data_IF_865008014520
#
_entry.id   IF_865008014520
#
_cell.length_a   1.000
_cell.length_b   1.000
_cell.length_c   1.000
_cell.angle_alpha   90.00
_cell.angle_beta   90.00
_cell.angle_gamma   90.00
#
_symmetry.space_group_name_H-M   'P 1'
#
loop_
_entity.id
_entity.type
_entity.pdbx_description
1 polymer ?
#
# COMPACT_ATOMS: atom_id res chain seq x y z
N UNK A 1 -0.97 1.12 -33.35
CA UNK A 1 -1.98 2.15 -34.12
C UNK A 1 -2.64 2.58 -32.53
N UNK A 2 -3.17 3.77 -32.71
CA UNK A 2 -3.20 4.69 -31.14
C UNK A 2 -4.19 3.71 -29.93
N UNK A 3 -5.04 2.72 -31.07
CA UNK A 3 -5.81 2.50 -29.74
C UNK A 3 -5.14 1.63 -28.81
N UNK A 4 -3.94 0.74 -29.52
CA UNK A 4 -3.34 -0.04 -28.64
C UNK A 4 -2.71 0.71 -27.57
N UNK A 5 -2.05 1.89 -27.99
CA UNK A 5 -1.31 2.32 -26.87
C UNK A 5 -2.49 3.36 -25.52
N UNK A 6 -3.84 3.42 -25.90
CA UNK A 6 -4.71 4.02 -24.95
C UNK A 6 -4.89 2.64 -24.25
N UNK A 7 -4.80 1.32 -24.81
CA UNK A 7 -5.21 0.06 -23.89
C UNK A 7 -4.05 -0.28 -22.92
N UNK A 8 -2.53 -0.17 -23.65
CA UNK A 8 -1.64 -0.36 -22.57
C UNK A 8 -1.80 0.84 -21.63
N UNK A 9 -1.99 2.00 -21.87
CA UNK A 9 -1.53 3.33 -20.70
C UNK A 9 -2.90 2.50 -20.10
N UNK A 10 -3.77 2.62 -20.31
CA UNK A 10 -4.93 1.80 -19.35
C UNK A 10 -4.65 0.75 -18.43
N UNK A 11 -3.82 -0.46 -19.19
CA UNK A 11 -3.10 -1.29 -18.10
C UNK A 11 -2.49 -1.06 -16.77
N UNK A 12 -1.56 0.27 -17.38
CA UNK A 12 -1.03 1.04 -16.40
C UNK A 12 -1.77 1.61 -15.15
N UNK A 13 -2.82 1.92 -15.37
CA UNK A 13 -3.93 2.97 -14.46
C UNK A 13 -3.74 4.56 -14.78
N UNK A 14 -3.11 4.84 -16.09
CA UNK A 14 -2.70 5.81 -16.64
C UNK A 14 -4.17 6.25 -17.81
N UNK A 15 -4.45 7.41 -17.95
CA UNK A 15 -5.22 7.80 -18.89
C UNK A 15 -4.84 8.78 -20.35
N UNK A 16 -4.86 8.62 -20.95
CA UNK A 16 -4.59 9.50 -22.64
C UNK A 16 -6.17 10.61 -22.94
N UNK A 17 -5.17 11.62 -23.14
CA UNK A 17 -6.63 12.67 -23.23
C UNK A 17 -5.98 13.13 -25.18
N UNK A 18 -6.93 13.75 -25.75
CA UNK A 18 -6.50 14.07 -27.07
C UNK A 18 -6.59 15.65 -27.40
N UNK A 19 -6.16 16.29 -27.62
CA UNK A 19 -6.60 17.74 -28.29
C UNK A 19 -5.96 18.11 -29.83
N UNK A 20 -7.51 18.52 -30.40
CA UNK A 20 -7.34 18.84 -31.80
C UNK A 20 -6.79 20.33 -32.13
N UNK A 21 -5.42 20.00 -32.81
CA UNK A 21 -4.28 21.34 -32.99
C UNK A 21 -4.23 21.58 -34.43
N UNK A 22 -4.60 23.08 -34.98
CA UNK A 22 -4.21 23.16 -35.96
C UNK A 22 -5.46 24.33 -36.26
N UNK A 23 -4.82 24.57 -37.19
CA UNK A 23 -6.26 25.63 -37.93
C UNK A 23 -7.98 25.08 -38.66
N UNK A 24 -8.98 25.33 -38.65
CA UNK A 24 -10.11 25.04 -39.26
C UNK A 24 -9.64 24.21 -40.84
N UNK A 25 -9.85 23.11 -40.93
CA UNK A 25 -9.86 22.27 -42.04
C UNK A 25 -8.53 21.54 -42.55
N UNK A 26 -7.22 21.57 -41.04
CA UNK A 26 -5.96 21.43 -40.73
C UNK A 26 -6.06 20.95 -39.33
N UNK A 27 -6.73 20.12 -38.45
CA UNK A 27 -6.82 19.77 -37.56
C UNK A 27 -5.81 18.56 -37.54
N UNK A 28 -5.21 18.21 -36.48
CA UNK A 28 -4.22 17.02 -36.03
C UNK A 28 -4.68 16.77 -34.77
N UNK A 29 -5.39 15.26 -34.39
CA UNK A 29 -5.40 14.96 -33.13
C UNK A 29 -4.04 14.96 -32.66
N UNK A 30 -3.84 15.59 -31.34
CA UNK A 30 -2.54 14.94 -30.47
C UNK A 30 -2.78 14.35 -29.43
N UNK A 31 -2.30 13.13 -28.76
CA UNK A 31 -2.17 12.15 -27.72
C UNK A 31 -1.51 12.60 -26.83
N UNK A 32 -2.37 12.80 -25.26
CA UNK A 32 -1.33 13.24 -24.27
C UNK A 32 -1.86 12.49 -23.26
N UNK A 33 -0.56 12.14 -22.22
CA UNK A 33 -1.40 11.82 -21.23
C UNK A 33 -1.89 12.83 -19.93
N UNK A 34 -2.93 12.53 -19.61
CA UNK A 34 -3.14 13.47 -18.27
C UNK A 34 -2.36 13.75 -17.45
N UNK A 35 -2.32 14.70 -16.96
CA UNK A 35 -1.41 15.16 -15.99
C UNK A 35 -1.49 14.85 -14.86
N UNK A 36 -2.70 14.93 -14.23
CA UNK A 36 -4.12 14.80 -12.65
C UNK A 36 -2.79 13.23 -12.75
N UNK A 37 -3.33 12.25 -13.45
CA UNK A 37 -3.46 10.79 -13.40
C UNK A 37 -1.93 10.78 -13.45
N UNK A 38 -0.66 11.30 -14.11
CA UNK A 38 0.61 11.10 -14.05
C UNK A 38 1.48 11.28 -12.94
N UNK A 39 1.08 12.89 -12.70
CA UNK A 39 1.53 13.30 -11.23
C UNK A 39 0.89 12.11 -10.15
N UNK A 40 -0.15 11.96 -10.01
CA UNK A 40 -0.20 10.96 -8.60
C UNK A 40 0.52 9.64 -8.97
N UNK A 41 0.34 9.08 -10.00
CA UNK A 41 1.17 7.56 -10.44
C UNK A 41 3.01 7.73 -10.08
N UNK A 42 3.62 8.81 -10.16
CA UNK A 42 4.95 9.13 -9.69
C UNK A 42 4.69 9.63 -8.53
N UNK A 43 4.30 10.28 -7.78
CA UNK A 43 4.08 10.15 -6.22
C UNK A 43 4.07 8.71 -5.80
N UNK A 44 3.16 7.69 -6.06
CA UNK A 44 3.26 6.34 -5.68
C UNK A 44 4.28 5.42 -5.69
N UNK A 45 5.14 5.79 -6.93
CA UNK A 45 6.18 5.27 -7.21
C UNK A 45 7.01 5.95 -6.24
N UNK A 46 7.05 6.97 -5.76
CA UNK A 46 8.42 7.64 -4.91
C UNK A 46 7.90 7.16 -3.95
N UNK A 47 6.92 7.09 -2.95
CA UNK A 47 6.52 6.58 -1.78
C UNK A 47 6.23 5.50 -1.51
N UNK A 48 6.27 4.25 -2.77
CA UNK A 48 6.64 2.67 -2.80
C UNK A 48 8.51 2.66 -2.28
N UNK A 49 9.08 3.85 -3.16
CA UNK A 49 9.93 3.11 -3.08
C UNK A 49 10.85 3.39 -2.25
N UNK A 50 10.11 4.81 -1.45
CA UNK A 50 10.91 4.85 -0.12
C UNK A 50 10.39 3.38 0.95
N UNK A 51 9.08 2.96 0.95
CA UNK A 51 8.77 2.05 1.45
C UNK A 51 9.78 1.15 1.59
N UNK A 52 9.99 0.81 0.67
CA UNK A 52 11.42 -0.38 -0.36
C UNK A 52 12.59 0.04 0.64
N UNK A 53 13.12 0.33 0.46
CA UNK A 53 14.10 1.49 1.10
C UNK A 53 14.14 0.86 2.48
N UNK A 54 13.47 1.64 3.16
CA UNK A 54 12.74 1.85 4.87
C UNK A 54 13.16 -0.02 5.04
N UNK A 55 12.48 -0.62 4.54
CA UNK A 55 12.64 -1.85 5.01
C UNK A 55 13.86 -3.29 4.78
N UNK A 56 14.39 -2.82 3.87
CA UNK A 56 15.80 -2.67 3.34
C UNK A 56 16.66 -1.96 4.39
N UNK A 57 16.53 -0.96 5.23
CA UNK A 57 17.62 -0.72 5.82
C UNK A 57 16.93 -1.16 7.31
N UNK A 58 15.63 -1.51 7.60
CA UNK A 58 15.75 -1.86 8.49
C UNK A 58 15.52 -3.90 8.57
N UNK A 59 15.79 -3.97 7.68
CA UNK A 59 16.24 -5.77 7.37
C UNK A 59 17.70 -6.13 7.94
N UNK A 60 18.60 -5.42 7.35
CA UNK A 60 19.93 -4.98 7.64
C UNK A 60 20.33 -4.37 8.95
N UNK A 61 19.61 -3.39 9.53
CA UNK A 61 19.81 -3.28 11.01
C UNK A 61 19.82 -4.92 12.26
N UNK A 62 18.27 -5.59 11.44
CA UNK A 62 18.44 -6.95 12.27
C UNK A 62 18.84 -7.89 12.05
N UNK A 63 19.78 -7.91 10.67
CA UNK A 63 20.46 -8.56 10.61
C UNK A 63 21.95 -8.47 11.19
N UNK A 64 21.98 -7.09 11.19
CA UNK A 64 23.69 -7.09 12.18
C UNK A 64 23.39 -7.30 13.68
N UNK A 65 22.37 -6.72 14.29
CA UNK A 65 21.76 -6.86 15.63
C UNK A 65 21.92 -8.20 15.82
N UNK A 66 21.10 -9.52 15.07
CA UNK A 66 21.15 -10.75 15.09
C UNK A 66 22.44 -11.51 15.02
N UNK A 67 23.50 -10.58 14.40
CA UNK A 67 24.74 -11.35 14.24
C UNK A 67 25.73 -10.62 15.81
N UNK A 68 25.59 -9.80 16.24
CA UNK A 68 25.85 -9.15 17.58
C UNK A 68 25.29 -10.07 18.59
N UNK A 69 24.26 -10.52 18.71
CA UNK A 69 23.69 -11.02 19.93
C UNK A 69 24.19 -12.52 19.59
N UNK A 70 24.21 -13.09 18.45
CA UNK A 70 25.07 -14.46 18.11
C UNK A 70 26.36 -14.43 18.69
N UNK A 71 27.41 -13.65 18.11
CA UNK A 71 28.47 -13.12 19.04
C UNK A 71 29.19 -13.21 20.13
N UNK A 72 27.80 -12.55 21.04
CA UNK A 72 28.06 -12.58 22.31
C UNK A 72 27.52 -13.71 22.85
N UNK A 73 26.68 -14.86 22.50
CA UNK A 73 26.53 -15.44 23.02
C UNK A 73 27.28 -17.22 22.95
N UNK A 74 28.30 -16.59 21.63
CA UNK A 74 29.37 -17.68 21.72
C UNK A 74 30.82 -17.25 22.11
N UNK A 75 30.70 -16.27 22.72
CA UNK A 75 31.86 -16.04 23.41
C UNK A 75 31.16 -16.09 24.78
N UNK A 76 30.31 -15.97 25.38
CA UNK A 76 30.31 -16.91 26.99
C UNK A 76 29.70 -17.74 26.88
N UNK A 77 28.69 -18.97 26.00
CA UNK A 77 29.33 -20.17 26.40
C UNK A 77 29.17 -21.05 25.24
N UNK A 78 30.27 -20.61 24.46
CA UNK A 78 31.05 -21.45 23.79
C UNK A 78 30.41 -22.17 22.51
N UNK A 79 29.23 -21.75 22.54
CA UNK A 79 28.04 -22.86 21.65
C UNK A 79 27.89 -22.28 20.26
N UNK A 80 29.28 -22.54 19.56
CA UNK A 80 28.61 -22.39 17.87
C UNK A 80 27.40 -22.99 17.54
N UNK A 81 26.85 -22.09 16.42
CA UNK A 81 25.25 -22.02 15.93
C UNK A 81 25.19 -23.44 15.26
N UNK A 82 24.10 -24.24 15.45
CA UNK A 82 23.97 -25.49 14.38
C UNK A 82 23.73 -25.04 12.98
N UNK A 83 24.48 -25.80 12.19
CA UNK A 83 24.41 -25.57 11.03
C UNK A 83 23.09 -26.03 9.62
N UNK A 84 22.28 -26.36 10.82
CA UNK A 84 20.66 -25.92 10.27
C UNK A 84 20.15 -24.95 11.20
N UNK A 85 19.46 -23.94 10.90
CA UNK A 85 18.96 -22.82 11.58
C UNK A 85 17.32 -23.61 11.80
N UNK A 86 17.25 -23.91 12.85
CA UNK A 86 16.34 -24.10 13.32
C UNK A 86 15.52 -22.94 13.51
N UNK A 87 13.74 -23.19 12.47
CA UNK A 87 12.77 -21.79 12.72
C UNK A 87 12.08 -22.06 13.72
N UNK A 88 13.07 -20.82 15.19
CA UNK A 88 11.89 -20.67 15.97
C UNK A 88 11.04 -19.82 15.56
N UNK A 89 9.54 -19.94 16.04
CA UNK A 89 8.87 -19.19 15.76
C UNK A 89 8.68 -17.93 16.97
N UNK A 90 8.39 -16.87 16.95
CA UNK A 90 8.07 -15.22 17.71
C UNK A 90 7.44 -16.28 18.75
N UNK A 91 8.00 -15.79 19.68
CA UNK A 91 7.21 -15.91 21.24
C UNK A 91 5.77 -15.40 21.46
N UNK A 92 5.98 -14.28 20.64
CA UNK A 92 4.39 -13.23 20.64
C UNK A 92 3.67 -13.16 19.25
N UNK A 93 3.25 -14.23 18.92
CA UNK A 93 2.93 -14.32 17.28
C UNK A 93 1.10 -14.17 16.95
N UNK A 94 0.22 -13.65 17.03
CA UNK A 94 -0.70 -12.98 16.71
C UNK A 94 -0.83 -12.70 15.41
N UNK A 95 -0.61 -13.30 14.34
CA UNK A 95 -0.16 -12.63 12.90
C UNK A 95 0.32 -13.30 11.71
N UNK A 96 -0.20 -14.03 11.24
CA UNK A 96 0.12 -14.97 9.76
C UNK A 96 1.40 -15.75 9.67
N UNK A 97 1.31 -16.63 8.96
CA UNK A 97 1.98 -17.72 9.04
C UNK A 97 3.08 -17.71 8.08
N UNK A 98 4.54 -18.33 8.27
CA UNK A 98 5.23 -17.89 7.27
C UNK A 98 5.29 -18.84 6.29
N UNK A 99 5.14 -18.44 4.75
CA UNK A 99 5.39 -18.75 3.61
C UNK A 99 5.73 -20.48 3.23
N UNK A 100 4.65 -20.90 3.40
CA UNK A 100 4.92 -22.55 2.99
C UNK A 100 5.85 -23.55 3.70
N UNK A 101 5.54 -24.11 4.50
CA UNK A 101 6.00 -24.88 5.17
C UNK A 101 5.61 -26.48 4.55
N UNK A 102 6.86 -27.56 3.87
CA UNK A 102 6.69 -29.02 2.88
C UNK A 102 5.46 -29.57 4.13
N UNK A 103 4.33 -30.31 3.09
CA UNK A 103 3.31 -31.18 4.05
C UNK A 103 4.62 -32.99 3.97
N UNK A 104 4.67 -32.98 5.72
CA UNK A 104 5.48 -34.35 5.47
C UNK A 104 3.54 -35.06 5.96
N UNK A 105 3.12 -35.39 4.59
CA UNK A 105 1.73 -36.30 4.99
C UNK A 105 1.90 -37.96 5.73
N UNK A 106 1.39 -37.93 7.10
CA UNK A 106 1.20 -39.30 7.13
C UNK A 106 -0.53 -39.11 7.68
N UNK A 107 -1.57 -39.81 7.32
CA UNK A 107 -2.62 -39.93 7.35
C UNK A 107 -3.30 -39.76 8.62
N UNK A 108 -4.09 -38.85 8.74
CA UNK A 108 -5.75 -39.49 9.06
C UNK A 108 -6.47 -38.17 8.93
N UNK A 109 -7.73 -38.13 8.62
CA UNK A 109 -8.74 -36.68 8.47
C UNK A 109 -9.23 -36.18 9.84
N UNK A 110 -10.34 -35.49 10.12
CA UNK A 110 -11.79 -35.13 10.61
C UNK A 110 -11.83 -33.51 9.66
N UNK A 111 -13.54 -33.90 9.16
CA UNK A 111 -13.91 -32.70 8.75
C UNK A 111 -14.85 -32.20 9.82
N UNK A 112 -14.46 -30.92 9.80
CA UNK A 112 -15.45 -30.15 10.43
C UNK A 112 -15.93 -28.91 9.34
N UNK A 113 -17.35 -29.49 8.70
CA UNK A 113 -18.02 -28.24 8.42
C UNK A 113 -19.13 -27.83 9.47
N UNK A 114 -18.39 -26.23 9.21
CA UNK A 114 -18.86 -25.19 9.90
C UNK A 114 -19.17 -24.12 8.50
N UNK A 115 -19.96 -24.49 7.86
CA UNK A 115 -20.78 -23.08 7.41
C UNK A 115 -21.52 -22.28 8.26
N UNK A 116 -20.90 -20.44 8.00
CA UNK A 116 -21.54 -19.59 8.86
C UNK A 116 -21.78 -18.25 7.09
N UNK A 117 -22.59 -18.68 6.87
CA UNK A 117 -22.95 -17.11 6.07
C UNK A 117 -22.90 -16.07 6.47
N UNK A 118 -21.58 -15.42 6.22
CA UNK A 118 -21.22 -14.14 6.79
C UNK A 118 -20.78 -13.43 5.41
N UNK A 119 -21.50 -13.20 4.47
CA UNK A 119 -21.21 -11.93 3.56
C UNK A 119 -20.23 -11.14 3.23
N UNK A 120 -18.81 -11.39 2.68
CA UNK A 120 -18.44 -10.92 1.57
C UNK A 120 -18.06 -9.12 1.57
N UNK A 121 -16.98 -8.85 2.60
CA UNK A 121 -16.53 -7.59 2.56
C UNK A 121 -14.90 -7.56 3.26
N UNK A 122 -14.63 -8.62 3.85
CA UNK A 122 -13.13 -8.10 4.67
C UNK A 122 -11.93 -8.78 3.55
N UNK A 123 -12.02 -9.00 2.44
CA UNK A 123 -11.01 -9.38 1.92
C UNK A 123 -9.95 -8.20 1.29
N UNK A 124 -10.80 -6.94 1.10
CA UNK A 124 -9.88 -5.69 0.85
C UNK A 124 -9.78 -4.84 2.12
N UNK A 125 -8.42 -5.10 2.08
CA UNK A 125 -7.59 -4.26 3.38
C UNK A 125 -6.57 -4.92 4.22
N UNK A 126 -6.29 -6.55 4.10
CA UNK A 126 -5.24 -6.82 4.80
C UNK A 126 -3.85 -6.33 4.55
N UNK A 127 -3.47 -5.39 3.34
CA UNK A 127 -1.91 -4.72 3.59
C UNK A 127 -2.22 -3.75 3.24
N UNK A 128 -2.76 -2.85 3.69
CA UNK A 128 -2.64 -1.86 3.51
C UNK A 128 -3.16 -0.90 5.23
N UNK A 129 -2.74 -1.52 6.19
CA UNK A 129 -2.60 -1.42 7.80
C UNK A 129 -1.62 -0.49 7.73
N UNK A 130 -1.45 0.82 7.73
CA UNK A 130 -0.18 1.01 8.29
C UNK A 130 0.47 0.97 9.34
N UNK A 131 1.76 0.90 9.57
CA UNK A 131 2.61 0.54 10.64
C UNK A 131 3.15 1.61 11.60
N UNK A 132 2.09 2.60 11.96
CA UNK A 132 2.62 4.00 12.50
C UNK A 132 2.37 4.15 13.83
N UNK A 133 2.07 2.52 14.58
CA UNK A 133 1.35 2.58 15.76
C UNK A 133 0.00 3.03 16.61
N UNK A 134 -0.92 3.69 15.34
CA UNK A 134 -1.70 4.33 15.84
C UNK A 134 -2.87 2.95 15.55
N UNK A 135 -3.73 2.17 16.74
CA UNK A 135 -4.57 1.52 16.67
C UNK A 135 -5.83 1.41 15.72
N UNK A 136 -6.32 3.10 14.97
CA UNK A 136 -7.27 2.94 14.30
C UNK A 136 -7.43 2.30 12.86
N UNK A 137 -8.34 1.17 12.91
CA UNK A 137 -7.86 0.95 11.67
C UNK A 137 -8.24 1.66 9.96
N UNK A 138 -7.53 1.48 9.29
CA UNK A 138 -7.46 1.87 7.92
C UNK A 138 -8.93 2.17 7.34
N UNK A 139 -10.04 1.37 7.63
CA UNK A 139 -11.16 1.58 7.35
C UNK A 139 -11.84 2.78 7.94
N UNK A 140 -11.85 2.90 8.99
CA UNK A 140 -12.41 4.25 9.86
C UNK A 140 -11.45 5.59 9.55
N UNK A 141 -10.60 5.19 8.80
CA UNK A 141 -9.52 7.15 8.63
C UNK A 141 -9.95 6.95 7.27
N UNK A 142 -10.55 5.82 6.61
CA UNK A 142 -11.24 6.66 4.87
C UNK A 142 -12.65 6.68 5.56
N UNK A 143 -13.46 6.44 6.07
CA UNK A 143 -14.60 7.00 6.55
C UNK A 143 -14.51 8.69 7.28
N UNK A 144 -13.83 8.29 7.69
CA UNK A 144 -13.06 10.36 8.80
C UNK A 144 -12.87 11.35 7.45
N UNK A 145 -11.96 10.55 6.79
CA UNK A 145 -11.56 11.00 4.90
C UNK A 145 -12.83 11.46 3.95
N UNK A 146 -13.42 10.34 3.68
CA UNK A 146 -14.96 11.17 3.14
C UNK A 146 -15.86 12.06 3.85
N UNK A 147 -16.25 11.76 5.36
CA UNK A 147 -17.05 12.71 5.73
C UNK A 147 -16.08 14.53 5.58
N UNK A 148 -15.05 14.60 5.69
CA UNK A 148 -13.84 15.55 5.59
C UNK A 148 -14.22 16.46 4.21
N UNK A 149 -14.02 15.65 3.14
CA UNK A 149 -14.74 15.91 1.76
C UNK A 149 -15.97 16.72 1.86
N UNK A 150 -16.93 16.03 2.70
CA UNK A 150 -18.16 16.42 2.05
C UNK A 150 -17.93 17.90 2.89
N UNK A 151 -17.32 18.19 4.36
CA UNK A 151 -17.09 19.03 4.92
C UNK A 151 -15.82 20.23 4.28
N UNK A 152 -15.57 20.32 3.40
CA UNK A 152 -14.43 20.85 2.42
C UNK A 152 -12.96 21.25 2.85
N UNK A 153 -12.32 21.80 1.83
CA UNK A 153 -10.73 21.62 1.85
C UNK A 153 -9.97 21.46 3.51
N UNK A 154 -10.68 22.77 4.03
CA UNK A 154 -10.49 22.86 5.46
C UNK A 154 -10.50 21.42 6.52
N UNK A 155 -11.35 21.12 6.55
CA UNK A 155 -11.69 19.74 7.22
C UNK A 155 -10.38 18.54 6.75
N UNK A 156 -10.65 18.17 5.49
CA UNK A 156 -9.81 17.44 4.68
C UNK A 156 -8.07 17.42 5.07
N UNK A 157 -7.70 18.86 4.92
CA UNK A 157 -6.12 19.34 5.58
C UNK A 157 -6.07 18.69 7.23
N UNK A 158 -7.31 19.22 7.99
CA UNK A 158 -6.73 19.05 9.21
C UNK A 158 -6.73 17.60 9.78
N UNK A 159 -7.79 16.77 9.07
CA UNK A 159 -7.81 15.49 9.34
C UNK A 159 -6.31 14.70 9.22
N UNK A 160 -5.74 14.72 8.04
CA UNK A 160 -4.50 14.19 6.52
C UNK A 160 -3.24 15.00 7.53
N UNK A 161 -3.63 16.27 8.34
CA UNK A 161 -2.07 16.52 9.06
C UNK A 161 -2.16 16.26 10.60
N UNK A 162 -3.18 15.65 11.00
CA UNK A 162 -3.16 14.69 12.61
C UNK A 162 -2.48 13.72 12.23
N UNK A 163 -2.59 12.90 11.00
CA UNK A 163 -2.46 11.06 10.42
C UNK A 163 -0.62 11.32 10.13
N UNK A 164 -0.01 9.95 10.92
CA UNK A 164 1.17 9.74 9.85
C UNK A 164 1.42 9.70 8.49
N UNK A 165 2.35 10.08 7.39
CA UNK A 165 2.35 9.78 6.57
C UNK A 165 2.42 8.63 5.92
N UNK A 166 2.48 7.45 6.12
CA UNK A 166 2.13 6.18 5.80
C UNK A 166 0.39 5.90 5.74
N UNK A 167 -0.47 6.59 7.29
CA UNK A 167 -1.72 6.47 6.87
C UNK A 167 -2.14 7.52 6.35
N UNK A 168 -1.78 9.00 5.77
CA UNK A 168 -1.97 9.58 4.87
C UNK A 168 -2.14 8.92 3.51
N UNK A 169 -1.06 8.12 3.05
CA UNK A 169 -0.64 7.03 2.09
C UNK A 169 -1.60 6.12 1.80
N UNK A 170 -2.13 5.59 2.98
CA UNK A 170 -2.72 4.25 3.05
C UNK A 170 -4.45 5.00 3.06
N UNK A 171 -5.14 5.42 3.39
CA UNK A 171 -6.04 6.15 3.58
C UNK A 171 -6.58 6.36 1.92
N UNK A 172 -5.87 7.43 1.12
CA UNK A 172 -5.72 7.94 0.10
C UNK A 172 -5.87 6.54 -1.39
N UNK A 173 -4.91 5.93 -0.94
CA UNK A 173 -4.81 4.60 -1.53
C UNK A 173 -6.20 3.88 -1.94
N UNK A 174 -7.07 3.57 -0.16
CA UNK A 174 -7.66 2.84 -0.44
C UNK A 174 -9.52 3.77 -0.50
N UNK A 175 -9.20 5.00 -0.80
CA UNK A 175 -10.25 5.55 -1.47
C UNK A 175 -10.00 5.80 -2.78
N UNK A 176 -8.94 6.26 -3.51
CA UNK A 176 -8.96 5.32 -4.85
C UNK A 176 -9.86 4.09 -4.97
N UNK A 177 -9.39 2.99 -4.71
CA UNK A 177 -10.13 1.97 -4.99
C UNK A 177 -11.36 1.79 -4.77
N UNK A 178 -11.99 2.74 -3.50
CA UNK A 178 -13.55 2.34 -2.99
C UNK A 178 -14.42 4.13 -3.82
N UNK A 179 -13.81 4.58 -4.01
CA UNK A 179 -14.36 5.66 -4.62
C UNK A 179 -13.48 6.81 -5.35
N UNK A 180 -12.95 6.14 -6.77
CA UNK A 180 -12.09 7.23 -7.56
C UNK A 180 -12.63 8.52 -7.79
N UNK A 181 -14.21 8.82 -7.92
CA UNK A 181 -14.66 10.01 -7.91
C UNK A 181 -14.85 11.01 -6.85
N UNK A 182 -14.68 10.63 -5.77
CA UNK A 182 -14.10 11.53 -4.48
C UNK A 182 -12.43 12.18 -4.52
N UNK A 183 -11.90 10.83 -4.52
CA UNK A 183 -10.43 11.65 -5.24
C UNK A 183 -10.37 12.75 -5.96
N UNK A 184 -10.82 12.59 -6.77
CA UNK A 184 -10.85 13.80 -8.16
C UNK A 184 -11.61 15.18 -7.28
N UNK A 185 -12.73 15.04 -6.81
CA UNK A 185 -13.11 16.06 -6.06
C UNK A 185 -12.07 16.59 -4.82
N UNK A 186 -11.06 16.09 -4.61
CA UNK A 186 -10.58 16.04 -3.50
C UNK A 186 -8.99 17.24 -4.11
N UNK A 187 -8.88 16.07 -5.15
CA UNK A 187 -7.95 17.42 -6.26
C UNK A 187 -8.47 18.65 -6.95
N UNK A 188 -9.57 18.78 -7.31
CA UNK A 188 -10.03 19.82 -7.39
C UNK A 188 -10.17 20.91 -6.50
N UNK A 189 -10.43 20.01 -5.50
CA UNK A 189 -10.80 21.13 -4.59
C UNK A 189 -8.69 21.58 -3.58
N UNK A 190 -8.40 20.76 -3.68
CA UNK A 190 -7.18 20.96 -2.96
C UNK A 190 -5.53 21.25 -4.04
N UNK A 191 -5.42 22.03 -4.80
CA UNK A 191 -4.50 21.54 -6.17
C UNK A 191 -3.01 21.50 -5.11
N UNK A 192 -2.66 20.77 -5.37
CA UNK A 192 -1.22 20.05 -4.88
C UNK A 192 -1.59 19.29 -3.69
N UNK A 193 -2.42 18.46 -3.75
CA UNK A 193 -3.08 17.39 -2.43
C UNK A 193 -1.79 16.60 -2.41
N UNK A 194 -1.25 15.84 -3.33
CA UNK A 194 -0.27 14.69 -3.22
C UNK A 194 1.27 15.45 -2.21
N UNK A 195 1.37 17.14 -2.52
CA UNK A 195 2.70 17.40 -1.76
C UNK A 195 2.27 17.73 0.27
N UNK A 196 1.20 17.43 0.43
CA UNK A 196 0.39 16.62 1.56
C UNK A 196 0.76 15.82 2.07
N UNK A 197 0.96 15.19 1.33
CA UNK A 197 0.97 13.56 1.58
C UNK A 197 2.03 12.93 2.76
N UNK A 198 3.13 13.94 2.66
CA UNK A 198 4.65 13.36 3.18
C UNK A 198 5.03 14.41 4.24
#
# INVERSE_FOLDING_TARGET
PIWLLDLLVRQLGLKLVNKKIGPRGKQVKHHFLDAGKLEFALSVIEHRQLKRKQKEERARTDAESQRRHQAGIEAQYGISPPYDPVSTPPPNGIGNSPLRGVDTTANNGVNFDKSDNSSHIYEVGGDWEPNDGDSTPIQTSLTMLRDAIIRGAEAVLAIICRWTCDRRWCAVLLLEEVAEGELRQLEQMIPGFYAWLN
#
